data_IF_922320794139
#
_entry.id   IF_922320794139
#
_cell.length_a   1.000
_cell.length_b   1.000
_cell.length_c   1.000
_cell.angle_alpha   90.00
_cell.angle_beta   90.00
_cell.angle_gamma   90.00
#
_symmetry.space_group_name_H-M   'P 1'
#
loop_
_entity.id
_entity.type
_entity.pdbx_description
1 polymer ?
#
# COMPACT_ATOMS: atom_id res chain seq x y z
N UNK A 1 0.69 -3.98 -3.24
CA UNK A 1 -0.72 -2.84 -2.82
C UNK A 1 -0.70 -3.16 -1.48
N UNK A 2 -0.53 -2.47 -0.20
CA UNK A 2 -0.98 -2.40 0.93
C UNK A 2 -1.38 -1.87 1.92
N UNK A 3 -2.48 -1.91 2.18
CA UNK A 3 -3.01 -0.84 3.50
C UNK A 3 -3.24 -1.67 4.80
N UNK A 4 -2.25 -0.85 6.05
CA UNK A 4 -1.98 -1.23 7.54
C UNK A 4 -3.62 -1.09 7.62
N UNK A 5 -3.71 -1.55 8.50
CA UNK A 5 -5.29 -1.93 9.48
C UNK A 5 -4.95 -2.08 10.84
N UNK A 6 -5.77 -0.34 11.47
CA UNK A 6 -5.58 0.01 12.80
C UNK A 6 -4.07 0.77 13.31
N UNK A 7 -4.39 2.11 13.97
CA UNK A 7 -3.22 2.41 14.56
C UNK A 7 -2.79 1.88 15.75
N UNK A 8 -3.30 1.41 16.13
CA UNK A 8 -2.93 0.26 17.74
C UNK A 8 -1.75 -1.03 17.11
N UNK A 9 -2.37 -1.56 16.09
CA UNK A 9 -1.99 -2.34 15.35
C UNK A 9 -0.55 -2.22 14.70
N UNK A 10 -0.31 -1.09 14.16
CA UNK A 10 0.53 -0.26 13.12
C UNK A 10 1.59 0.24 14.46
N UNK A 11 1.68 0.95 15.19
CA UNK A 11 2.12 0.55 16.42
C UNK A 11 2.85 0.01 16.62
N UNK A 12 2.04 -1.23 16.90
CA UNK A 12 2.86 -2.56 17.93
C UNK A 12 3.59 -3.24 16.90
N UNK A 13 3.28 -3.14 15.78
CA UNK A 13 3.99 -4.16 14.76
C UNK A 13 4.22 -3.98 13.51
N UNK A 14 4.66 -2.56 13.01
CA UNK A 14 5.23 -1.99 11.85
C UNK A 14 6.30 -2.34 11.31
N UNK A 15 7.34 -2.89 12.47
CA UNK A 15 8.47 -3.29 12.37
C UNK A 15 8.66 -4.80 11.48
N UNK A 16 7.26 -5.50 11.94
CA UNK A 16 7.90 -7.07 11.52
C UNK A 16 7.20 -6.67 10.38
N UNK A 17 6.72 -6.11 9.98
CA UNK A 17 6.56 -6.07 8.14
C UNK A 17 7.94 -5.65 7.43
N UNK A 18 8.92 -5.73 8.46
CA UNK A 18 10.26 -5.44 7.39
C UNK A 18 10.94 -6.70 6.15
N UNK A 19 10.43 -8.01 6.21
CA UNK A 19 10.87 -8.66 5.20
C UNK A 19 10.09 -9.30 4.78
N UNK A 20 9.05 -8.74 5.15
CA UNK A 20 7.10 -9.43 4.91
C UNK A 20 6.71 -9.26 3.23
N UNK A 21 7.88 -8.37 2.34
CA UNK A 21 7.20 -7.72 1.07
C UNK A 21 8.91 -8.46 0.28
N UNK A 22 9.48 -9.10 0.56
CA UNK A 22 11.20 -9.70 -0.53
C UNK A 22 10.47 -10.33 -1.65
N UNK A 23 9.18 -10.76 -1.98
CA UNK A 23 8.59 -11.71 -2.44
C UNK A 23 8.38 -10.69 -3.98
N UNK A 24 8.05 -9.17 -3.64
CA UNK A 24 7.56 -8.30 -4.35
C UNK A 24 8.43 -7.51 -5.54
N UNK A 25 8.68 -7.47 -6.62
CA UNK A 25 9.09 -6.68 -7.20
C UNK A 25 9.06 -4.81 -6.99
N UNK A 26 7.74 -4.53 -6.87
CA UNK A 26 7.52 -3.11 -6.46
C UNK A 26 6.12 -2.87 -5.19
N UNK A 27 6.48 -2.17 -4.55
CA UNK A 27 5.34 -2.19 -3.06
C UNK A 27 5.05 -0.65 -3.24
N UNK A 28 3.91 -0.51 -3.19
CA UNK A 28 2.79 0.63 -2.62
C UNK A 28 2.32 0.70 -1.30
N UNK A 29 2.41 1.38 -0.29
CA UNK A 29 1.93 1.26 1.10
C UNK A 29 1.31 2.13 0.90
N UNK A 30 -0.15 2.22 1.37
CA UNK A 30 -0.84 3.90 1.60
C UNK A 30 -0.93 3.77 3.41
N UNK A 31 -1.59 5.12 3.57
CA UNK A 31 -2.20 5.65 4.72
C UNK A 31 -2.73 4.45 5.28
N UNK A 32 -2.79 4.26 6.54
CA UNK A 32 -3.56 3.45 7.17
C UNK A 32 -5.32 3.42 7.05
N UNK A 33 -6.34 2.10 7.34
CA UNK A 33 -7.59 2.18 7.37
C UNK A 33 -7.71 1.84 9.18
N UNK A 34 -8.44 3.33 9.15
CA UNK A 34 -8.67 3.45 11.00
C UNK A 34 -9.45 2.59 11.76
N UNK A 35 -10.26 1.69 11.37
CA UNK A 35 -11.16 0.98 11.33
C UNK A 35 -11.88 1.57 13.16
N UNK A 36 -12.08 2.72 12.81
CA UNK A 36 -12.41 3.55 14.12
C UNK A 36 -11.93 3.91 14.98
N UNK A 37 -10.37 3.44 15.28
CA UNK A 37 -9.56 3.85 16.35
C UNK A 37 -9.36 5.80 15.93
N UNK A 38 -8.76 6.31 17.00
CA UNK A 38 -8.73 7.87 16.88
C UNK A 38 -6.87 7.71 16.52
N UNK A 39 -6.59 8.44 15.68
CA UNK A 39 -5.43 8.67 15.25
C UNK A 39 -4.24 8.88 16.63
N UNK A 40 -3.15 7.94 16.29
CA UNK A 40 -1.87 7.93 17.42
C UNK A 40 -0.84 8.89 16.68
N UNK A 41 -0.06 9.48 17.63
CA UNK A 41 0.88 10.50 16.79
C UNK A 41 1.79 9.65 16.52
N UNK A 42 2.64 10.04 15.32
CA UNK A 42 3.70 9.62 15.04
C UNK A 42 3.05 7.93 14.30
N UNK A 43 1.72 7.43 14.17
CA UNK A 43 1.73 5.97 13.78
C UNK A 43 1.24 6.67 12.49
N UNK A 44 1.41 5.73 11.07
CA UNK A 44 0.78 5.99 10.00
C UNK A 44 1.76 5.30 9.07
N UNK A 45 0.80 4.34 7.90
CA UNK A 45 1.49 3.48 6.83
C UNK A 45 3.33 3.89 6.57
N UNK A 46 3.46 5.15 6.79
CA UNK A 46 4.95 5.75 6.79
C UNK A 46 5.94 4.33 7.50
N UNK A 47 5.22 3.78 8.59
CA UNK A 47 6.31 2.98 9.50
C UNK A 47 6.50 1.81 9.12
N UNK A 48 5.74 1.44 7.93
CA UNK A 48 5.34 0.45 7.03
C UNK A 48 6.29 0.06 6.00
N UNK A 49 6.75 1.47 5.85
CA UNK A 49 7.63 2.26 4.55
C UNK A 49 8.40 1.98 5.36
N UNK A 50 8.73 2.42 5.78
CA UNK A 50 10.22 2.90 6.65
C UNK A 50 11.20 1.78 7.50
N UNK A 51 10.04 0.76 7.60
CA UNK A 51 10.49 -0.68 8.47
C UNK A 51 11.42 -1.19 7.29
N UNK A 52 10.45 -1.32 6.27
CA UNK A 52 10.69 -2.08 4.46
C UNK A 52 12.24 -1.71 3.87
N UNK A 53 12.49 -0.65 4.10
CA UNK A 53 13.78 0.33 3.56
C UNK A 53 14.35 0.04 4.35
N UNK A 54 14.37 0.19 5.34
CA UNK A 54 15.77 0.07 6.65
C UNK A 54 16.54 -1.00 6.37
N UNK A 55 15.33 -2.12 6.35
CA UNK A 55 15.73 -3.46 6.24
C UNK A 55 16.48 -3.94 4.96
N UNK A 56 15.70 -3.50 4.30
CA UNK A 56 16.08 -3.66 2.44
C UNK A 56 15.90 -2.30 1.64
N UNK A 57 16.97 -1.17 1.10
CA UNK A 57 17.59 -0.08 1.14
C UNK A 57 17.43 -0.33 -0.16
N UNK A 58 17.29 -0.96 -1.23
CA UNK A 58 17.04 -1.26 -2.87
C UNK A 58 15.46 -1.72 -3.01
N UNK A 59 14.81 -2.05 -2.49
CA UNK A 59 13.34 -2.23 -2.31
C UNK A 59 12.84 -1.15 -2.95
N UNK A 60 11.95 -1.10 -4.28
CA UNK A 60 11.10 -0.16 -4.45
C UNK A 60 9.82 -0.38 -3.93
N UNK A 61 10.27 0.72 -3.14
CA UNK A 61 8.86 1.23 -2.23
C UNK A 61 8.23 2.34 -2.36
N UNK A 62 6.64 2.98 -2.79
CA UNK A 62 5.76 4.19 -2.37
C UNK A 62 5.06 4.62 -1.38
N UNK A 63 5.18 5.47 -0.88
CA UNK A 63 4.48 5.64 0.37
C UNK A 63 3.17 6.69 -0.26
N UNK A 64 1.42 6.06 -0.25
CA UNK A 64 0.63 6.89 -1.38
C UNK A 64 -0.47 7.50 -0.17
N UNK A 65 -0.39 8.50 0.16
CA UNK A 65 -1.27 8.72 1.30
C UNK A 65 -2.80 9.17 1.44
N UNK A 66 -3.29 8.76 0.35
CA UNK A 66 -4.67 8.26 -0.33
C UNK A 66 -4.90 7.33 -0.92
N UNK A 67 -6.46 6.90 -1.32
CA UNK A 67 -6.62 6.11 -1.99
C UNK A 67 -6.79 6.41 -3.34
N UNK A 68 -6.65 7.98 -3.32
CA UNK A 68 -6.42 8.58 -4.96
C UNK A 68 -5.30 8.77 -5.56
N UNK A 69 -4.12 9.20 -4.70
CA UNK A 69 -2.45 8.83 -5.08
C UNK A 69 -2.36 7.25 -5.24
N UNK A 70 -2.93 6.32 -4.47
CA UNK A 70 -2.91 4.98 -4.69
C UNK A 70 -3.55 4.26 -5.95
N UNK A 71 -4.71 4.64 -6.80
CA UNK A 71 -5.62 4.53 -7.96
C UNK A 71 -4.21 5.67 -8.71
N UNK A 72 -3.74 6.78 -8.92
CA UNK A 72 -2.72 7.04 -10.20
C UNK A 72 -1.68 6.85 -10.29
N UNK A 73 -0.96 5.99 -9.08
CA UNK A 73 0.09 5.48 -8.60
C UNK A 73 0.08 4.02 -9.50
N UNK A 74 -0.65 3.26 -9.10
CA UNK A 74 -1.15 1.81 -9.60
C UNK A 74 -1.45 2.07 -11.40
N UNK A 75 -2.26 2.94 -11.95
CA UNK A 75 -2.35 3.65 -13.21
C UNK A 75 -1.06 3.69 -13.86
N UNK A 76 0.51 4.40 -13.11
CA UNK A 76 1.43 4.69 -13.78
C UNK A 76 2.34 3.64 -13.76
N UNK A 77 2.54 2.64 -12.75
CA UNK A 77 2.87 1.58 -12.58
C UNK A 77 3.32 0.32 -13.46
N UNK A 78 1.78 -0.13 -13.42
CA UNK A 78 1.18 -1.24 -14.02
C UNK A 78 1.19 -1.51 -15.55
N UNK A 79 1.96 -2.79 -15.87
CA UNK A 79 2.20 -3.21 -17.08
C UNK A 79 1.65 -4.01 -17.67
N UNK A 80 1.14 -4.51 -19.12
CA UNK A 80 0.39 -5.91 -19.25
C UNK A 80 1.22 -7.35 -19.14
N UNK A 81 1.01 -7.95 -18.15
CA UNK A 81 1.45 -8.94 -17.69
C UNK A 81 1.74 -8.97 -16.63
N UNK A 82 1.70 -7.51 -15.55
CA UNK A 82 2.03 -7.42 -14.11
C UNK A 82 0.60 -8.16 -13.39
N UNK A 83 1.07 -9.23 -12.04
CA UNK A 83 0.40 -9.50 -10.92
C UNK A 83 0.03 -8.42 -9.63
N UNK A 84 -0.74 -7.71 -9.94
CA UNK A 84 -1.31 -6.99 -8.68
C UNK A 84 -1.72 -7.88 -7.74
N UNK A 85 -1.04 -7.58 -6.43
CA UNK A 85 -2.14 -8.22 -4.89
C UNK A 85 -2.05 -6.77 -4.62
N UNK A 86 -3.26 -6.39 -3.95
CA UNK A 86 -3.90 -5.96 -2.99
C UNK A 86 -4.07 -6.82 -1.21
N UNK A 87 -3.34 -6.03 -0.97
CA UNK A 87 -3.97 -6.90 1.09
C UNK A 87 -4.20 -5.20 1.53
N UNK A 88 -5.57 -5.74 2.31
CA UNK A 88 -6.06 -4.60 2.80
C UNK A 88 -6.96 -5.69 3.98
N UNK A 89 -7.74 -4.56 4.42
CA UNK A 89 -9.27 -5.00 5.30
C UNK A 89 -10.04 -3.45 5.35
N UNK A 90 -10.11 -2.72 4.34
CA UNK A 90 -10.64 -1.47 4.77
C UNK A 90 -11.26 -0.70 2.90
N UNK A 91 -10.78 0.49 3.31
CA UNK A 91 -11.61 1.20 1.95
C UNK A 91 -10.71 0.98 1.00
N UNK A 92 -9.38 0.34 0.47
CA UNK A 92 -8.78 -0.04 -0.65
C UNK A 92 -9.30 -0.91 -1.43
N UNK A 93 -10.45 -1.66 -0.82
CA UNK A 93 -11.33 -2.78 -1.86
C UNK A 93 -11.63 -2.09 -2.93
N UNK A 94 -11.95 -0.72 -3.04
CA UNK A 94 -12.59 0.14 -4.62
C UNK A 94 -11.54 0.40 -5.17
N UNK A 95 -10.33 0.60 -5.28
CA UNK A 95 -9.40 0.91 -5.82
C UNK A 95 -8.99 0.31 -7.09
N UNK A 96 -8.75 -1.29 -6.53
CA UNK A 96 -8.76 -2.37 -7.51
C UNK A 96 -9.71 -2.11 -8.69
N UNK A 97 -10.84 -2.40 -8.54
CA UNK A 97 -12.05 -2.36 -9.24
C UNK A 97 -12.05 -0.83 -10.16
N UNK A 98 -11.27 0.36 -9.89
CA UNK A 98 -11.58 1.98 -10.80
C UNK A 98 -10.27 1.33 -11.33
N UNK A 99 -8.98 1.09 -10.91
CA UNK A 99 -7.88 0.83 -11.96
C UNK A 99 -7.96 0.05 -12.92
N UNK A 100 -9.21 -1.12 -12.76
CA UNK A 100 -9.02 -2.31 -13.67
C UNK A 100 -9.78 -1.82 -14.50
N UNK A 101 -11.23 -1.02 -14.23
CA UNK A 101 -12.22 -0.36 -15.21
C UNK A 101 -11.16 0.75 -16.10
N UNK A 102 -10.45 1.77 -15.70
CA UNK A 102 -9.31 2.71 -16.83
C UNK A 102 -8.35 2.32 -17.38
N UNK A 103 -8.01 0.91 -16.38
CA UNK A 103 -6.65 0.02 -17.42
C UNK A 103 -7.66 -0.48 -18.76
N UNK A 104 -8.78 -1.30 -18.79
CA UNK A 104 -9.62 -1.43 -19.93
C UNK A 104 -10.06 -0.15 -20.73
N UNK A 105 -10.54 0.44 -20.54
CA UNK A 105 -10.50 1.73 -21.14
C UNK A 105 -9.30 2.45 -22.03
N UNK A 106 -8.26 1.98 -21.79
CA UNK A 106 -7.39 2.58 -22.82
C UNK A 106 -6.81 1.77 -23.09
N UNK A 107 -7.04 0.59 -23.51
CA UNK A 107 -6.87 -0.63 -24.10
C UNK A 107 -8.22 -0.81 -25.26
N UNK A 108 -9.15 0.06 -25.52
CA UNK A 108 -10.04 0.20 -25.89
C UNK A 108 -9.65 1.32 -27.29
#
# INVERSE_FOLDING_TARGET
MFQPHRYTRTRDLAHTFADAFEDADVLGVTELYSAGEAPIEGVSGVLVRDAVVAAHPDADVAFLPDLGAAEAWLLDVLRPGDLCLTLNAGDLTAVPDRVLAALQERAS
#
